data_IF_471843589342
#
_entry.id   IF_471843589342
#
_cell.length_a   1.000
_cell.length_b   1.000
_cell.length_c   1.000
_cell.angle_alpha   90.00
_cell.angle_beta   90.00
_cell.angle_gamma   90.00
#
_symmetry.space_group_name_H-M   'P 1'
#
loop_
_entity.id
_entity.type
_entity.pdbx_description
1 polymer ?
#
# COMPACT_ATOMS: atom_id res chain seq x y z
N UNK A 1 8.06 20.46 6.57
CA UNK A 1 7.35 19.04 6.94
C UNK A 1 6.38 18.76 8.15
N UNK A 2 5.55 18.59 8.81
CA UNK A 2 5.16 17.76 9.89
C UNK A 2 5.68 16.35 9.91
N UNK A 3 6.20 15.53 10.42
CA UNK A 3 6.66 14.43 10.52
C UNK A 3 5.36 13.20 10.66
N UNK A 4 5.22 12.70 9.75
CA UNK A 4 3.86 11.96 10.03
C UNK A 4 4.30 10.50 10.14
N UNK A 5 3.96 9.26 11.05
CA UNK A 5 3.93 7.97 11.16
C UNK A 5 3.70 7.73 9.91
N UNK A 6 4.41 6.36 9.56
CA UNK A 6 3.81 5.45 8.51
C UNK A 6 3.03 4.61 8.56
N UNK A 7 2.25 4.64 7.37
CA UNK A 7 1.21 3.92 7.47
C UNK A 7 1.23 2.04 8.36
N UNK A 8 1.61 1.29 8.68
CA UNK A 8 1.96 0.83 9.13
C UNK A 8 2.46 0.71 10.67
N UNK A 9 2.01 1.79 11.56
CA UNK A 9 2.96 2.28 12.52
C UNK A 9 1.80 1.72 13.69
N UNK A 10 0.98 1.30 13.82
CA UNK A 10 0.30 0.80 14.97
C UNK A 10 0.25 -0.74 14.92
N UNK A 11 0.30 -1.22 13.49
CA UNK A 11 0.69 -2.68 13.44
C UNK A 11 2.20 -3.13 13.71
N UNK A 12 3.00 -2.27 13.30
CA UNK A 12 4.47 -2.36 13.71
C UNK A 12 4.75 -1.94 15.45
N UNK A 13 4.14 -1.39 15.87
CA UNK A 13 4.10 -1.12 17.25
C UNK A 13 3.37 -2.08 18.45
N UNK A 14 2.43 -2.74 18.08
CA UNK A 14 1.67 -3.71 17.92
C UNK A 14 2.91 -5.40 18.09
N UNK A 15 3.68 -5.79 17.08
CA UNK A 15 3.98 -6.69 16.55
C UNK A 15 2.99 -8.01 16.27
N UNK A 16 2.18 -7.15 15.48
CA UNK A 16 0.94 -8.19 14.68
C UNK A 16 1.15 -8.29 13.76
N UNK A 17 1.22 -9.98 13.27
CA UNK A 17 1.56 -10.67 12.04
C UNK A 17 2.70 -10.36 11.36
N UNK A 18 2.92 -11.48 10.32
CA UNK A 18 4.14 -11.41 9.60
C UNK A 18 3.62 -10.32 8.72
N UNK A 19 2.48 -10.71 8.03
CA UNK A 19 1.88 -9.12 6.92
C UNK A 19 1.05 -8.23 7.27
N UNK A 20 1.70 -7.16 6.82
CA UNK A 20 1.07 -6.14 6.88
C UNK A 20 0.16 -5.40 5.84
N UNK A 21 -1.04 -4.80 5.67
CA UNK A 21 -1.74 -4.64 4.74
C UNK A 21 -2.72 -3.41 5.08
N UNK A 22 -2.78 -2.35 4.45
CA UNK A 22 -3.54 -1.37 4.22
C UNK A 22 -4.14 -1.55 2.57
N UNK A 23 -5.93 -1.36 3.04
CA UNK A 23 -6.97 -1.59 2.03
C UNK A 23 -7.07 -0.15 1.85
N UNK A 24 -7.21 0.64 0.84
CA UNK A 24 -8.15 1.80 0.69
C UNK A 24 -8.92 1.95 -0.23
N UNK A 25 -10.25 2.43 -0.45
CA UNK A 25 -11.38 2.14 -1.23
C UNK A 25 -11.68 3.92 -1.71
N UNK A 26 -11.32 3.58 -3.03
CA UNK A 26 -11.62 5.64 -3.57
C UNK A 26 -13.40 5.02 -3.75
N UNK A 27 -14.04 6.19 -4.09
CA UNK A 27 -15.42 6.44 -4.35
C UNK A 27 -15.23 6.19 -5.96
N UNK A 28 -16.35 5.18 -6.43
CA UNK A 28 -16.24 4.95 -7.77
C UNK A 28 -16.14 5.79 -8.58
N UNK A 29 -16.75 7.22 -8.43
CA UNK A 29 -16.27 8.50 -9.40
C UNK A 29 -15.04 9.10 -9.33
N UNK A 30 -14.32 8.53 -8.73
CA UNK A 30 -12.75 8.50 -8.23
C UNK A 30 -12.07 7.93 -9.31
N UNK A 31 -12.58 6.73 -10.08
CA UNK A 31 -12.04 5.87 -10.73
C UNK A 31 -11.04 6.08 -11.31
N UNK A 32 -11.63 6.59 -12.34
CA UNK A 32 -10.95 7.14 -13.95
C UNK A 32 -9.92 8.36 -13.53
N UNK A 33 -9.92 9.30 -12.75
CA UNK A 33 -9.26 10.18 -11.84
C UNK A 33 -7.86 9.43 -11.41
N UNK A 34 -8.04 8.33 -10.81
CA UNK A 34 -7.19 7.37 -10.26
C UNK A 34 -5.92 6.96 -11.55
N UNK A 35 -7.31 6.31 -12.19
CA UNK A 35 -5.79 5.73 -13.49
C UNK A 35 -5.37 6.87 -14.14
N UNK A 36 -6.07 8.10 -14.54
CA UNK A 36 -5.20 9.11 -15.15
C UNK A 36 -3.70 9.34 -14.54
N UNK A 37 -3.70 9.66 -13.30
CA UNK A 37 -2.51 9.82 -12.31
C UNK A 37 -1.53 8.55 -12.45
N UNK A 38 -1.96 7.31 -11.89
CA UNK A 38 -1.48 6.33 -12.35
C UNK A 38 -0.52 6.38 -13.61
N UNK A 39 -0.85 6.82 -15.06
CA UNK A 39 0.05 7.11 -16.12
C UNK A 39 1.40 7.56 -16.13
N UNK A 40 1.72 8.83 -15.09
CA UNK A 40 2.41 9.37 -14.40
C UNK A 40 3.01 8.56 -13.35
N UNK A 41 2.46 7.98 -12.30
CA UNK A 41 3.04 7.95 -10.90
C UNK A 41 4.30 6.91 -10.95
N UNK A 42 5.34 7.40 -10.42
CA UNK A 42 6.43 6.55 -10.24
C UNK A 42 6.91 6.50 -8.90
N UNK A 43 7.64 5.27 -8.06
CA UNK A 43 7.33 5.26 -6.49
C UNK A 43 8.91 5.11 -6.40
N UNK A 44 9.41 5.64 -5.70
CA UNK A 44 11.06 5.78 -5.62
C UNK A 44 11.26 4.17 -4.94
N UNK A 45 12.34 3.57 -5.33
CA UNK A 45 12.28 2.41 -4.96
C UNK A 45 11.12 0.95 -5.32
N UNK A 46 10.71 1.66 -6.21
CA UNK A 46 9.46 0.20 -6.77
C UNK A 46 9.95 0.33 -8.35
N UNK A 47 9.10 -0.69 -9.21
CA UNK A 47 9.13 -1.13 -10.21
C UNK A 47 7.71 -1.74 -10.39
N UNK A 48 7.44 -1.00 -11.57
CA UNK A 48 5.95 -1.51 -12.20
C UNK A 48 5.88 -2.52 -12.61
N UNK A 49 4.89 -3.80 -12.86
CA UNK A 49 5.64 -5.06 -12.81
C UNK A 49 3.98 -5.47 -13.91
N UNK A 50 3.27 -4.72 -13.50
CA UNK A 50 1.64 -4.77 -14.20
C UNK A 50 1.11 -3.79 -14.50
N UNK A 51 0.33 -3.43 -15.83
CA UNK A 51 -0.92 -2.61 -15.99
C UNK A 51 -2.16 -2.65 -15.61
N UNK A 52 -2.38 -4.24 -15.24
CA UNK A 52 -3.60 -4.25 -14.73
C UNK A 52 -3.62 -5.78 -14.21
N UNK A 53 -3.73 -5.62 -12.51
CA UNK A 53 -4.03 -4.57 -12.13
C UNK A 53 -2.85 -3.70 -12.01
N UNK A 54 -2.73 -2.31 -11.57
CA UNK A 54 -1.45 -1.55 -12.02
C UNK A 54 -0.89 -2.03 -10.50
N UNK A 55 0.65 -2.52 -10.74
CA UNK A 55 1.37 -3.42 -9.73
C UNK A 55 2.74 -2.89 -10.02
N UNK A 56 3.16 -2.08 -8.66
CA UNK A 56 4.61 -1.49 -7.61
C UNK A 56 4.75 -2.78 -6.95
N UNK A 57 6.23 -2.85 -7.52
CA UNK A 57 6.93 -3.88 -6.48
C UNK A 57 8.13 -2.97 -5.91
N UNK A 58 8.52 -3.57 -4.80
CA UNK A 58 9.67 -3.13 -4.49
C UNK A 58 11.28 -3.09 -5.29
N UNK A 59 12.05 -2.67 -5.89
CA UNK A 59 12.53 -3.33 -6.98
C UNK A 59 13.72 -4.05 -6.65
N UNK A 60 13.85 -4.50 -5.70
CA UNK A 60 14.68 -5.87 -5.36
C UNK A 60 14.19 -7.16 -6.10
N UNK A 61 13.09 -7.43 -5.66
CA UNK A 61 12.12 -8.17 -5.67
C UNK A 61 10.84 -8.22 -7.06
N UNK A 62 11.09 -7.37 -7.49
CA UNK A 62 10.24 -7.00 -9.17
C UNK A 62 10.71 -7.97 -9.91
N UNK A 63 11.72 -8.44 -10.49
CA UNK A 63 12.21 -9.42 -11.30
C UNK A 63 11.29 -10.64 -11.14
N UNK A 64 12.30 -10.94 -9.89
CA UNK A 64 11.19 -12.26 -9.14
C UNK A 64 9.78 -12.04 -9.07
N UNK A 65 9.12 -11.35 -8.51
CA UNK A 65 7.48 -11.15 -8.57
C UNK A 65 7.24 -11.37 -10.30
N UNK A 66 7.58 -10.58 -11.40
CA UNK A 66 7.62 -10.62 -12.77
C UNK A 66 7.56 -12.13 -13.00
N UNK A 67 8.91 -13.16 -12.53
CA UNK A 67 9.06 -14.51 -12.41
C UNK A 67 7.80 -15.03 -12.39
N UNK A 68 7.79 -14.86 -11.57
CA UNK A 68 6.20 -15.70 -10.45
C UNK A 68 5.01 -15.42 -11.35
N UNK A 69 4.80 -13.85 -11.59
CA UNK A 69 3.48 -13.41 -12.33
C UNK A 69 3.53 -14.45 -13.89
N UNK A 70 4.80 -14.37 -14.68
CA UNK A 70 4.73 -15.07 -15.79
C UNK A 70 4.93 -16.76 -16.10
N UNK A 71 5.07 -17.63 -14.45
CA UNK A 71 5.39 -19.25 -14.41
C UNK A 71 6.85 -19.23 -14.97
N UNK A 72 7.72 -17.91 -14.91
CA UNK A 72 9.23 -18.43 -15.34
C UNK A 72 9.87 -18.53 -13.79
N UNK A 73 10.88 -19.48 -13.54
CA UNK A 73 11.13 -19.38 -12.22
C UNK A 73 10.67 -19.10 -11.22
N UNK A 74 9.75 -19.87 -10.75
CA UNK A 74 8.67 -19.41 -9.57
C UNK A 74 9.74 -19.78 -8.22
N UNK A 75 10.06 -18.38 -7.51
CA UNK A 75 10.73 -18.71 -6.34
C UNK A 75 9.79 -18.06 -5.19
N UNK A 76 9.97 -18.17 -3.80
CA UNK A 76 9.36 -17.51 -2.34
C UNK A 76 9.94 -16.31 -2.44
N UNK A 77 9.12 -15.25 -2.08
CA UNK A 77 9.46 -13.95 -1.91
C UNK A 77 8.45 -13.43 -0.55
N UNK A 78 9.87 -13.77 0.63
CA UNK A 78 8.67 -13.89 1.80
C UNK A 78 8.77 -12.14 2.67
N UNK A 79 9.88 -11.57 2.27
CA UNK A 79 10.20 -9.94 2.67
C UNK A 79 9.75 -9.11 1.58
N UNK A 80 9.02 -8.15 1.47
CA UNK A 80 9.28 -7.69 0.15
C UNK A 80 7.98 -6.26 0.58
N UNK A 81 7.52 -5.47 -0.35
CA UNK A 81 6.15 -4.44 -0.79
C UNK A 81 5.51 -4.49 -1.88
N UNK A 82 4.49 -4.34 -1.49
CA UNK A 82 3.65 -4.36 -3.04
C UNK A 82 2.38 -3.63 -3.05
N UNK A 83 2.36 -2.60 -3.71
CA UNK A 83 1.47 -1.62 -4.00
C UNK A 83 0.30 -2.15 -5.21
N UNK A 84 -0.91 -2.49 -5.37
CA UNK A 84 -1.41 -2.92 -6.20
C UNK A 84 -3.05 -1.64 -5.99
N UNK A 85 -3.25 -1.65 -7.46
CA UNK A 85 -4.52 -0.92 -7.49
C UNK A 85 -5.33 -1.27 -8.74
N UNK A 86 -6.84 -1.26 -8.42
CA UNK A 86 -7.72 -2.59 -9.29
C UNK A 86 -8.96 -1.51 -9.13
N UNK A 87 -9.65 -1.03 -9.64
CA UNK A 87 -10.85 -0.15 -9.94
C UNK A 87 -10.50 0.79 -8.82
N UNK A 88 -11.68 0.86 -7.52
CA UNK A 88 -11.28 1.71 -6.75
C UNK A 88 -10.85 1.19 -5.53
N UNK A 89 -9.99 -0.49 -5.21
CA UNK A 89 -9.32 -0.52 -4.21
C UNK A 89 -8.00 0.00 -4.75
N UNK A 90 -7.18 0.65 -3.39
CA UNK A 90 -5.80 0.87 -3.37
C UNK A 90 -5.41 -0.65 -2.23
N UNK A 91 -4.12 -1.39 -2.71
CA UNK A 91 -3.37 -2.11 -1.37
C UNK A 91 -2.56 -2.10 -1.81
N UNK A 92 -1.99 -1.92 -0.20
CA UNK A 92 -0.15 -1.77 -0.28
C UNK A 92 -0.57 -3.34 1.10
N UNK A 93 0.79 -3.90 0.47
CA UNK A 93 0.98 -5.15 1.54
C UNK A 93 2.73 -5.16 1.73
N UNK A 94 3.02 -5.50 3.27
CA UNK A 94 4.33 -5.28 3.43
C UNK A 94 4.51 -6.87 3.85
N UNK A 95 4.98 -7.98 3.24
CA UNK A 95 5.66 -9.13 3.72
C UNK A 95 6.50 -9.41 4.95
N UNK A 96 6.20 -9.90 5.84
CA UNK A 96 7.11 -9.86 7.48
C UNK A 96 7.53 -7.76 7.77
N UNK A 97 6.73 -7.41 7.55
CA UNK A 97 7.07 -6.14 7.72
C UNK A 97 7.62 -5.06 6.79
N UNK A 98 7.80 -5.87 5.22
CA UNK A 98 8.64 -5.22 4.51
C UNK A 98 9.32 -4.25 4.50
N UNK A 99 10.85 -4.61 4.10
CA UNK A 99 12.18 -4.01 4.17
C UNK A 99 12.28 -2.36 4.56
N UNK A 100 11.28 -2.29 5.84
CA UNK A 100 11.72 -1.11 6.75
C UNK A 100 11.06 0.11 6.34
N UNK A 101 11.50 1.09 7.18
CA UNK A 101 10.97 2.53 7.28
C UNK A 101 11.05 3.22 5.91
N UNK A 102 11.78 3.35 4.91
CA UNK A 102 12.02 3.64 3.86
C UNK A 102 10.70 3.30 3.03
N UNK A 103 10.55 2.15 2.27
CA UNK A 103 9.58 1.97 1.81
C UNK A 103 8.02 2.50 2.44
N UNK A 104 7.80 1.69 3.17
CA UNK A 104 6.81 2.30 4.53
C UNK A 104 6.42 3.63 4.61
N UNK A 105 7.30 4.75 4.13
CA UNK A 105 7.54 5.98 4.34
C UNK A 105 6.87 6.60 2.61
N UNK A 106 7.84 6.12 2.19
CA UNK A 106 7.17 6.23 0.36
C UNK A 106 5.95 5.71 0.03
N UNK A 107 5.63 4.79 0.19
CA UNK A 107 4.07 4.00 0.22
C UNK A 107 3.45 5.10 1.08
N UNK A 108 3.24 5.37 2.10
CA UNK A 108 2.62 6.86 2.82
C UNK A 108 2.33 7.74 1.97
N UNK A 109 3.80 8.65 1.84
CA UNK A 109 3.63 10.16 1.19
C UNK A 109 3.04 9.73 -0.46
N UNK A 110 3.22 8.61 -0.89
CA UNK A 110 2.43 8.42 -2.24
C UNK A 110 0.99 7.94 -1.69
N UNK A 111 0.05 7.40 -0.76
CA UNK A 111 -1.30 7.55 -0.37
C UNK A 111 -1.22 9.06 -0.26
N UNK A 112 -0.66 10.06 0.59
CA UNK A 112 -0.88 11.51 1.06
C UNK A 112 -1.14 12.12 -0.03
N UNK A 113 -0.47 11.96 -1.38
CA UNK A 113 -0.52 12.21 -2.29
C UNK A 113 -1.58 12.50 -3.40
N UNK A 114 -1.99 10.75 -3.44
CA UNK A 114 -3.02 10.34 -4.53
C UNK A 114 -4.25 11.21 -3.19
N UNK A 115 -4.16 10.92 -1.81
CA UNK A 115 -5.76 11.60 -1.33
C UNK A 115 -5.81 13.10 -1.18
N UNK A 116 -4.73 13.59 -1.54
CA UNK A 116 -4.64 15.76 -1.74
C UNK A 116 -5.20 15.77 -2.95
N UNK A 117 -5.93 15.39 -3.91
CA UNK A 117 -5.86 15.14 -5.39
C UNK A 117 -7.12 15.39 -5.50
N UNK A 118 -8.13 16.99 -6.38
CA UNK A 118 -8.97 17.24 -5.70
C UNK A 118 -10.41 16.12 -6.34
N UNK A 119 -9.67 15.20 -7.38
CA UNK A 119 -10.77 14.65 -8.37
C UNK A 119 -10.46 13.07 -7.66
N UNK A 120 -9.41 12.80 -6.56
CA UNK A 120 -9.78 11.57 -5.72
C UNK A 120 -9.98 11.09 -4.50
N UNK A 121 -11.71 10.64 -4.07
CA UNK A 121 -11.87 10.77 -2.63
C UNK A 121 -11.58 9.65 -1.99
N UNK A 122 -11.36 9.49 -1.39
CA UNK A 122 -11.15 8.27 -0.46
C UNK A 122 -12.39 7.76 0.21
N UNK A 123 -13.03 7.12 0.38
CA UNK A 123 -14.39 6.49 0.72
C UNK A 123 -14.18 5.32 2.48
N UNK A 124 -13.03 5.05 2.40
CA UNK A 124 -12.78 3.81 3.12
C UNK A 124 -11.48 3.12 3.44
N UNK A 125 -10.92 3.16 4.97
CA UNK A 125 -9.52 3.23 4.52
C UNK A 125 -9.23 1.87 6.45
N UNK A 126 -8.61 0.60 6.07
CA UNK A 126 -8.32 0.23 6.82
C UNK A 126 -6.47 -0.61 6.95
N UNK A 127 -5.89 -0.40 8.15
CA UNK A 127 -4.96 -1.47 8.08
C UNK A 127 -4.90 -2.45 9.17
N UNK A 128 -4.19 -3.67 8.38
CA UNK A 128 -4.79 -5.29 8.86
C UNK A 128 -3.16 -5.88 8.88
N UNK A 129 -3.33 -6.43 10.43
CA UNK A 129 -2.36 -7.31 10.19
C UNK A 129 -2.72 -8.61 9.76
N UNK A 130 -1.99 -10.18 9.49
CA UNK A 130 -1.99 -11.26 9.69
C UNK A 130 -1.19 -12.06 8.75
N UNK A 131 -2.04 -12.92 8.04
CA UNK A 131 -0.87 -13.79 7.28
C UNK A 131 -0.09 -15.27 7.65
N UNK A 132 0.06 -16.01 7.04
CA UNK A 132 1.47 -16.77 7.37
C UNK A 132 0.66 -17.83 8.29
N UNK A 133 -0.28 -18.03 8.48
CA UNK A 133 -1.60 -18.69 9.59
C UNK A 133 -1.99 -18.03 10.16
N UNK A 134 -1.70 -16.73 10.31
CA UNK A 134 -2.19 -15.73 11.62
C UNK A 134 -3.65 -15.43 10.95
N UNK A 135 -4.53 -15.36 11.45
CA UNK A 135 -5.87 -14.45 11.96
C UNK A 135 -5.80 -12.88 11.30
N UNK A 136 -6.26 -11.97 10.45
CA UNK A 136 -6.41 -11.16 9.89
C UNK A 136 -7.15 -10.37 11.21
N UNK A 137 -6.48 -9.50 11.42
CA UNK A 137 -7.14 -8.28 12.63
C UNK A 137 -7.49 -6.66 11.88
N UNK A 138 -8.02 -6.63 12.27
CA UNK A 138 -8.23 -4.74 11.43
C UNK A 138 -7.22 -3.92 12.88
N UNK A 139 -6.54 -3.32 12.41
CA UNK A 139 -5.86 -2.60 13.84
C UNK A 139 -6.22 -1.25 13.72
N UNK A 140 -6.53 -0.34 12.32
CA UNK A 140 -6.78 0.75 12.77
C UNK A 140 -7.95 0.37 11.56
N UNK A 141 -8.51 1.79 11.42
CA UNK A 141 -9.72 1.98 10.35
C UNK A 141 -10.52 3.22 10.22
N UNK A 142 -11.04 4.00 8.87
CA UNK A 142 -11.76 5.04 8.82
C UNK A 142 -12.51 5.30 7.61
N UNK A 143 -13.08 6.37 7.52
CA UNK A 143 -13.99 6.40 6.50
C UNK A 143 -13.85 7.56 5.38
N UNK A 144 -12.67 8.72 5.50
CA UNK A 144 -12.19 9.75 4.73
C UNK A 144 -11.04 9.86 4.82
N UNK A 145 -9.89 10.48 3.97
CA UNK A 145 -8.70 11.34 4.01
C UNK A 145 -8.84 11.85 5.48
N UNK A 146 -9.67 12.67 6.00
CA UNK A 146 -9.42 13.33 7.08
C UNK A 146 -8.69 12.08 8.55
N UNK A 147 -9.51 11.34 8.55
CA UNK A 147 -9.42 10.37 9.46
C UNK A 147 -7.81 9.86 8.98
N UNK A 148 -7.86 9.44 8.11
CA UNK A 148 -6.78 8.82 7.82
C UNK A 148 -5.38 9.59 8.22
N UNK A 149 -5.32 10.97 7.97
CA UNK A 149 -4.56 12.27 7.88
C UNK A 149 -4.47 12.16 9.24
N UNK A 150 -5.53 12.01 10.22
CA UNK A 150 -5.68 12.30 11.62
C UNK A 150 -4.67 10.52 12.32
N UNK A 151 -5.24 9.32 11.84
CA UNK A 151 -4.43 8.53 11.94
C UNK A 151 -3.20 8.18 12.24
N UNK A 152 -1.88 9.01 10.61
CA UNK A 152 -0.82 9.60 10.39
C UNK A 152 -0.19 10.36 11.08
N UNK A 153 -0.86 11.06 12.07
CA UNK A 153 -0.31 12.35 12.79
C UNK A 153 0.51 12.01 14.01
N UNK A 154 1.48 12.77 14.58
CA UNK A 154 2.36 12.46 15.79
C UNK A 154 1.31 12.80 16.98
N UNK A 155 1.91 12.19 18.30
CA UNK A 155 0.69 12.66 19.18
C UNK A 155 1.18 13.95 19.61
#
# INVERSE_FOLDING_TARGET
MTKVKPWCWQVAANGNGPDWLLLAHVTPDSVAALKQELVNTSLDGYSQCADTPYTLMDSTNADAYLGNLTGKDPRNIWVYNLVEIQGDLIKIESGYGGRGDVNNQVETDFLLHLFALPNITLQSWQVLAGGEGYDYVVSAAGTDTGSFRAYLSPD
#
